data_IF_855776685812
#
_entry.id   IF_855776685812
#
_cell.length_a   1.000
_cell.length_b   1.000
_cell.length_c   1.000
_cell.angle_alpha   90.00
_cell.angle_beta   90.00
_cell.angle_gamma   90.00
#
_symmetry.space_group_name_H-M   'P 1'
#
loop_
_entity.id
_entity.type
_entity.pdbx_description
1 polymer ?
#
# COMPACT_ATOMS: atom_id res chain seq x y z
N UNK A 1 -15.98 -12.02 21.61
CA UNK A 1 -16.26 -11.40 20.12
C UNK A 1 -15.09 -10.41 19.74
N UNK A 2 -14.20 -11.39 19.47
CA UNK A 2 -12.61 -10.09 19.15
C UNK A 2 -12.93 -9.65 17.66
N UNK A 3 -13.22 -8.17 17.54
CA UNK A 3 -13.21 -7.24 16.66
C UNK A 3 -12.03 -6.90 16.72
N UNK A 4 -11.56 -8.20 15.54
CA UNK A 4 -9.84 -7.58 14.70
C UNK A 4 -9.77 -6.24 14.50
N UNK A 5 -8.71 -5.22 15.55
CA UNK A 5 -8.62 -4.23 15.10
C UNK A 5 -8.62 -4.11 13.64
N UNK A 6 -9.24 -2.85 13.00
CA UNK A 6 -8.86 -2.30 11.39
C UNK A 6 -7.37 -1.88 11.54
N UNK A 7 -7.00 -3.02 10.05
CA UNK A 7 -5.49 -2.98 9.74
C UNK A 7 -4.87 -1.52 10.18
N UNK A 8 -3.79 -1.75 10.84
CA UNK A 8 -3.14 -0.99 11.26
C UNK A 8 -1.83 0.14 9.73
N UNK A 9 -1.65 0.90 9.45
CA UNK A 9 -0.26 0.94 8.30
C UNK A 9 0.61 0.20 8.24
N UNK A 10 1.10 0.09 9.57
CA UNK A 10 2.25 -0.83 9.82
C UNK A 10 1.75 -2.69 9.21
N UNK A 11 0.98 -2.87 9.58
CA UNK A 11 0.13 -3.74 8.93
C UNK A 11 -0.08 -3.96 7.57
N UNK A 12 -0.37 -3.27 7.05
CA UNK A 12 -0.51 -2.69 5.57
C UNK A 12 0.60 -2.11 4.55
N UNK A 13 1.73 -1.90 5.52
CA UNK A 13 3.12 -1.58 4.78
C UNK A 13 3.74 -2.84 4.72
N UNK A 14 3.35 -4.16 5.93
CA UNK A 14 3.95 -5.42 5.57
C UNK A 14 3.69 -6.31 4.68
N UNK A 15 2.25 -6.45 4.27
CA UNK A 15 1.94 -7.64 3.47
C UNK A 15 1.96 -6.35 1.84
N UNK A 16 2.14 -5.05 1.97
CA UNK A 16 2.49 -4.23 0.48
C UNK A 16 4.03 -4.99 0.48
N UNK A 17 5.02 -4.81 1.00
CA UNK A 17 6.41 -5.08 1.07
C UNK A 17 6.79 -6.48 0.15
N UNK A 18 5.67 -7.47 1.10
CA UNK A 18 5.51 -8.64 0.61
C UNK A 18 5.29 -9.22 -0.92
N UNK A 19 4.28 -8.19 -1.07
CA UNK A 19 3.64 -7.99 -2.22
C UNK A 19 4.70 -7.50 -3.54
N UNK A 20 5.80 -6.36 -2.72
CA UNK A 20 6.51 -5.69 -4.16
C UNK A 20 7.68 -6.76 -4.07
N UNK A 21 8.22 -7.51 -3.01
CA UNK A 21 8.86 -8.44 -2.93
C UNK A 21 8.84 -9.93 -4.01
N UNK A 22 7.24 -10.22 -3.88
CA UNK A 22 6.91 -11.28 -5.04
C UNK A 22 6.52 -11.00 -6.14
N UNK A 23 7.39 -9.46 -6.62
CA UNK A 23 6.51 -8.81 -7.65
C UNK A 23 7.68 -8.98 -8.59
N UNK A 24 7.99 -8.77 -9.82
CA UNK A 24 9.40 -9.00 -10.72
C UNK A 24 9.73 -7.44 -10.58
N UNK A 25 11.45 -7.81 -10.07
CA UNK A 25 12.24 -5.81 -9.72
C UNK A 25 11.96 -5.93 -11.00
N UNK A 26 10.59 -4.03 -11.31
CA UNK A 26 11.15 -3.20 -12.49
C UNK A 26 10.06 -3.03 -13.10
N UNK A 27 8.78 -3.99 -12.52
CA UNK A 27 7.86 -3.98 -12.54
C UNK A 27 6.66 -2.86 -12.22
N UNK A 28 5.58 -2.97 -12.68
CA UNK A 28 4.52 -1.50 -12.05
C UNK A 28 3.79 -1.95 -10.81
N UNK A 29 3.63 -3.47 -10.67
CA UNK A 29 3.27 -3.91 -9.60
C UNK A 29 3.99 -3.94 -8.50
N UNK A 30 5.52 -3.72 -8.47
CA UNK A 30 6.64 -3.76 -7.66
C UNK A 30 7.09 -2.30 -7.43
N UNK A 31 6.82 -1.33 -8.51
CA UNK A 31 6.70 -0.40 -7.82
C UNK A 31 5.57 0.28 -7.28
N UNK A 32 4.63 -0.27 -7.98
CA UNK A 32 3.26 0.66 -6.78
C UNK A 32 3.54 -0.44 -5.42
N UNK A 33 3.79 -1.57 -5.16
CA UNK A 33 3.62 -2.21 -3.91
C UNK A 33 4.77 -1.59 -2.90
N UNK A 34 6.07 -1.06 -3.73
CA UNK A 34 6.88 -0.58 -2.99
C UNK A 34 6.65 0.56 -2.20
N UNK A 35 5.80 1.39 -3.08
CA UNK A 35 5.32 3.02 -2.75
C UNK A 35 4.30 2.97 -1.92
N UNK A 36 3.68 2.06 -1.91
CA UNK A 36 2.39 1.90 -0.57
C UNK A 36 3.33 1.23 0.70
N UNK A 37 4.17 0.59 0.59
CA UNK A 37 4.96 0.07 1.44
C UNK A 37 5.82 1.32 2.01
N UNK A 38 6.20 2.02 1.73
CA UNK A 38 6.98 3.14 2.16
C UNK A 38 6.19 4.49 2.74
N UNK A 39 4.77 4.33 1.90
CA UNK A 39 4.07 5.40 2.48
C UNK A 39 3.63 4.93 3.77
N UNK A 40 3.23 3.91 3.80
CA UNK A 40 2.17 3.20 4.77
C UNK A 40 3.27 2.85 6.31
N UNK A 41 4.99 3.08 6.02
CA UNK A 41 5.82 2.66 6.93
C UNK A 41 6.00 4.30 7.79
N UNK A 42 5.83 4.84 6.63
CA UNK A 42 6.27 6.59 7.40
C UNK A 42 4.52 7.48 7.60
N UNK A 43 3.76 6.86 7.60
CA UNK A 43 2.61 7.76 7.83
C UNK A 43 1.76 6.72 8.89
N UNK A 44 0.98 7.67 9.90
CA UNK A 44 0.51 7.16 10.91
C UNK A 44 -1.46 6.65 11.09
N UNK A 45 -2.02 7.37 9.75
CA UNK A 45 -3.32 7.06 9.33
C UNK A 45 -3.15 6.74 8.18
N UNK A 46 -4.23 5.94 7.66
CA UNK A 46 -4.56 5.50 5.96
C UNK A 46 -5.09 6.55 4.91
N UNK A 47 -5.84 7.29 6.07
CA UNK A 47 -6.25 9.02 5.09
C UNK A 47 -5.08 9.90 4.38
N UNK A 48 -3.98 9.60 5.54
CA UNK A 48 -2.44 10.06 5.29
C UNK A 48 -1.84 9.70 4.02
N UNK A 49 -1.70 8.43 4.12
CA UNK A 49 -1.57 7.53 3.32
C UNK A 49 -1.53 8.07 1.87
N UNK A 50 -3.32 7.96 1.99
CA UNK A 50 -3.61 7.80 0.47
C UNK A 50 -3.64 9.18 0.29
N UNK A 51 -3.10 10.55 0.87
CA UNK A 51 -2.97 11.23 0.45
C UNK A 51 -1.24 11.61 -0.41
N UNK A 52 -0.59 10.90 0.13
CA UNK A 52 0.77 10.61 -0.55
C UNK A 52 1.28 10.30 -1.34
N UNK A 53 0.53 8.95 -0.98
CA UNK A 53 -0.12 8.21 -2.45
C UNK A 53 -0.72 8.92 -3.68
N UNK A 54 -1.58 9.63 -3.67
CA UNK A 54 -1.93 10.44 -4.82
C UNK A 54 -1.32 11.73 -5.79
N UNK A 55 -0.23 11.71 -4.55
CA UNK A 55 1.24 12.40 -5.28
C UNK A 55 1.89 11.91 -5.96
N UNK A 56 1.95 10.59 -6.01
CA UNK A 56 2.69 9.48 -6.74
C UNK A 56 3.11 9.64 -8.32
N UNK A 57 4.43 9.80 -9.09
CA UNK A 57 4.36 10.22 -10.35
C UNK A 57 5.16 8.65 -10.75
N UNK A 58 5.33 7.80 -11.74
CA UNK A 58 4.03 8.26 -12.91
C UNK A 58 2.81 8.08 -12.33
N UNK A 59 1.38 8.60 -13.23
CA UNK A 59 0.22 7.89 -12.84
C UNK A 59 0.10 6.88 -13.08
N UNK A 60 1.02 6.24 -13.96
CA UNK A 60 0.03 4.86 -13.88
C UNK A 60 0.61 3.72 -12.44
N UNK A 61 1.47 4.40 -11.66
CA UNK A 61 2.42 3.88 -10.53
C UNK A 61 1.42 4.23 -9.72
N UNK A 62 1.03 5.33 -9.09
CA UNK A 62 0.14 5.74 -8.37
C UNK A 62 -1.41 5.18 -8.51
N UNK A 63 -2.07 5.31 -9.83
CA UNK A 63 -3.34 4.55 -9.94
C UNK A 63 -3.04 3.53 -9.27
N UNK A 64 -2.12 2.44 -9.72
CA UNK A 64 -1.85 1.05 -8.69
C UNK A 64 -1.73 0.81 -7.67
N UNK A 65 -0.57 1.82 -7.51
CA UNK A 65 -0.67 2.55 -5.54
C UNK A 65 -1.87 2.63 -4.78
N UNK A 66 -2.41 3.13 -5.09
CA UNK A 66 -3.91 3.30 -4.72
C UNK A 66 -4.93 2.19 -4.74
N UNK A 67 -5.02 1.52 -5.85
CA UNK A 67 -6.04 0.08 -6.08
C UNK A 67 -5.41 -0.60 -5.18
N UNK A 68 -4.00 -1.11 -4.91
CA UNK A 68 -3.44 -1.61 -4.34
C UNK A 68 -3.58 -1.61 -2.77
N UNK A 69 -4.02 -0.19 -2.15
CA UNK A 69 -4.11 0.69 -0.59
C UNK A 69 -5.69 0.03 -0.67
N UNK A 70 -6.60 0.70 -1.35
CA UNK A 70 -7.89 0.33 -1.57
C UNK A 70 -8.01 -1.56 -1.30
N UNK A 71 -7.67 -2.28 -1.75
CA UNK A 71 -7.74 -3.54 -1.60
C UNK A 71 -7.34 -4.21 -0.37
N UNK A 72 -6.13 -3.88 0.17
CA UNK A 72 -5.32 -4.51 1.23
C UNK A 72 -6.33 -3.50 2.43
N UNK A 73 -6.52 -2.59 2.33
CA UNK A 73 -7.30 -0.98 3.63
C UNK A 73 -8.57 -2.26 3.97
N UNK A 74 -9.55 -2.75 2.54
CA UNK A 74 -10.62 -3.60 2.22
C UNK A 74 -10.71 -4.88 3.40
N UNK A 75 -9.20 -5.23 3.63
CA UNK A 75 -9.20 -6.50 4.02
C UNK A 75 -8.71 -7.62 3.24
N UNK A 76 -9.09 -7.40 1.74
CA UNK A 76 -8.76 -8.19 0.58
C UNK A 76 -6.61 -8.80 0.50
N UNK A 77 -6.78 -9.84 1.17
CA UNK A 77 -5.66 -10.35 1.38
C UNK A 77 -5.22 -11.12 0.53
#
# INVERSE_FOLDING_TARGET
MATSPAPNNLDLATSAQQMADAAQAGSLDHAAAASVAITCATTRDAAHARTVLGGITPDEVRKAALDLFDRLSAGER
#
